data_IF_708712099913
#
_entry.id   IF_708712099913
#
_cell.length_a   1.000
_cell.length_b   1.000
_cell.length_c   1.000
_cell.angle_alpha   90.00
_cell.angle_beta   90.00
_cell.angle_gamma   90.00
#
_symmetry.space_group_name_H-M   'P 1'
#
loop_
_entity.id
_entity.type
_entity.pdbx_description
1 polymer ?
#
# COMPACT_ATOMS: atom_id res chain seq x y z
N UNK A 1 27.71 -14.08 64.99
CA UNK A 1 27.76 -14.06 63.78
C UNK A 1 26.07 -13.95 63.65
N UNK A 2 25.50 -13.19 63.39
CA UNK A 2 24.26 -12.36 63.26
C UNK A 2 23.89 -12.77 61.54
N UNK A 3 23.25 -13.88 61.39
CA UNK A 3 22.86 -13.69 59.85
C UNK A 3 21.38 -12.74 59.36
N UNK A 4 21.61 -11.78 58.86
CA UNK A 4 20.06 -11.09 58.61
C UNK A 4 19.71 -11.44 57.34
N UNK A 5 18.52 -12.21 57.41
CA UNK A 5 17.29 -12.71 56.70
C UNK A 5 17.23 -11.40 55.59
N UNK A 6 17.55 -11.06 54.19
CA UNK A 6 17.24 -10.11 53.72
C UNK A 6 16.09 -10.67 52.86
N UNK A 7 14.88 -10.24 53.41
CA UNK A 7 13.57 -10.89 52.11
C UNK A 7 13.43 -9.57 51.38
N UNK A 8 14.28 -9.77 50.01
CA UNK A 8 13.95 -9.81 48.84
C UNK A 8 12.77 -10.21 48.21
N UNK A 9 11.51 -8.92 48.74
CA UNK A 9 10.50 -8.93 48.24
C UNK A 9 10.50 -8.43 46.44
N UNK A 10 10.69 -9.39 45.54
CA UNK A 10 10.45 -9.33 44.26
C UNK A 10 8.85 -9.02 44.27
N UNK A 11 8.60 -7.68 44.29
CA UNK A 11 7.44 -7.31 43.65
C UNK A 11 7.26 -7.76 41.76
N UNK A 12 6.47 -8.93 41.97
CA UNK A 12 6.40 -8.89 40.43
C UNK A 12 5.27 -8.22 39.93
N UNK A 13 5.19 -7.12 39.28
CA UNK A 13 4.26 -6.53 39.25
C UNK A 13 3.32 -6.88 38.53
N UNK A 14 2.23 -7.82 38.79
CA UNK A 14 1.69 -8.59 37.97
C UNK A 14 0.83 -7.51 37.34
N UNK A 15 0.73 -7.73 35.77
CA UNK A 15 0.11 -6.99 34.85
C UNK A 15 -1.01 -6.91 35.18
N UNK A 16 -2.10 -5.79 35.16
CA UNK A 16 -3.25 -6.40 35.19
C UNK A 16 -3.85 -6.34 33.98
N UNK A 17 -4.85 -6.96 33.49
CA UNK A 17 -5.33 -7.43 32.21
C UNK A 17 -6.11 -5.99 31.33
N UNK A 18 -6.02 -5.56 31.71
CA UNK A 18 -6.35 -3.93 31.77
C UNK A 18 -5.11 -3.11 31.08
N UNK A 19 -4.13 -3.26 31.73
CA UNK A 19 -2.51 -2.42 31.37
C UNK A 19 -2.12 -3.35 29.96
N UNK A 20 -2.71 -4.56 30.11
CA UNK A 20 -2.20 -5.74 28.89
C UNK A 20 -2.73 -5.12 28.04
N UNK A 21 -4.42 -4.86 28.27
CA UNK A 21 -5.10 -4.68 26.45
C UNK A 21 -4.82 -3.23 26.09
N UNK A 22 -4.55 -1.74 27.12
CA UNK A 22 -3.87 -0.93 26.96
C UNK A 22 -2.48 -0.47 25.81
N UNK A 23 -1.66 -1.92 26.08
CA UNK A 23 -0.24 -1.66 25.54
C UNK A 23 -0.97 -2.85 24.49
N UNK A 24 -1.50 -3.89 23.95
CA UNK A 24 -2.13 -4.20 22.92
C UNK A 24 -2.68 -2.84 22.04
N UNK A 25 -3.49 -1.99 22.43
CA UNK A 25 -3.81 -0.98 21.62
C UNK A 25 -2.89 -0.21 20.91
N UNK A 26 -2.34 0.28 21.64
CA UNK A 26 -0.61 0.52 21.23
C UNK A 26 0.10 0.13 19.96
N UNK A 27 -0.26 -1.15 19.79
CA UNK A 27 0.71 -1.64 18.54
C UNK A 27 -0.59 -1.78 17.54
N UNK A 28 -1.62 -2.02 17.61
CA UNK A 28 -2.42 -2.15 16.50
C UNK A 28 -2.82 -1.17 15.18
N UNK A 29 -2.14 -1.90 14.35
CA UNK A 29 -2.74 -1.16 13.00
C UNK A 29 -4.02 -0.41 13.13
N UNK A 30 -4.61 0.38 12.06
CA UNK A 30 -6.02 1.20 11.88
C UNK A 30 -7.01 0.28 11.74
N UNK A 31 -6.66 -0.42 10.85
CA UNK A 31 -7.45 -1.30 10.21
C UNK A 31 -7.58 -2.89 11.52
N UNK A 32 -6.56 -2.82 12.13
CA UNK A 32 -7.01 -3.91 13.25
C UNK A 32 -7.17 -3.39 14.48
N UNK A 33 -7.04 -1.83 14.58
CA UNK A 33 -8.35 -1.46 15.76
C UNK A 33 -9.79 -0.99 14.89
N UNK A 34 -9.89 -1.02 14.03
CA UNK A 34 -11.44 -1.09 13.80
C UNK A 34 -12.10 -2.19 14.36
N UNK A 35 -11.29 -3.72 13.60
CA UNK A 35 -11.82 -4.58 14.32
C UNK A 35 -12.32 -4.84 15.72
N UNK A 36 -10.90 -4.36 16.39
CA UNK A 36 -11.28 -4.58 17.88
C UNK A 36 -12.37 -3.68 18.30
N UNK A 37 -12.30 -2.65 17.36
CA UNK A 37 -13.76 -1.76 18.18
C UNK A 37 -14.99 -2.00 17.94
N UNK A 38 -14.93 -2.77 16.39
CA UNK A 38 -16.60 -3.16 16.23
C UNK A 38 -16.32 -4.60 17.05
N UNK A 39 -15.55 -5.22 17.34
CA UNK A 39 -16.07 -6.17 18.34
C UNK A 39 -16.34 -5.90 19.90
N UNK A 40 -15.68 -4.40 20.10
CA UNK A 40 -16.01 -4.10 21.69
C UNK A 40 -17.35 -3.54 21.03
N UNK A 41 -17.92 -2.70 20.24
CA UNK A 41 -19.07 -2.59 19.74
C UNK A 41 -20.16 -3.62 20.06
N UNK A 42 -20.05 -4.68 19.83
CA UNK A 42 -21.02 -6.06 19.32
C UNK A 42 -21.15 -6.02 21.35
N UNK A 43 -20.09 -6.75 21.95
CA UNK A 43 -19.96 -6.74 22.93
C UNK A 43 -20.60 -6.00 24.04
N UNK A 44 -20.26 -4.46 23.78
CA UNK A 44 -21.04 -4.00 24.98
C UNK A 44 -22.15 -2.57 24.35
N UNK A 45 -23.06 -2.87 24.69
CA UNK A 45 -24.46 -2.64 23.96
C UNK A 45 -23.91 -0.76 24.52
N UNK A 46 -23.38 -0.40 25.23
CA UNK A 46 -23.30 0.75 25.48
C UNK A 46 -22.71 2.22 25.64
N UNK A 47 -21.90 1.34 23.85
CA UNK A 47 -20.89 2.37 23.20
C UNK A 47 -21.87 2.27 21.76
N UNK A 48 -21.66 3.32 21.33
CA UNK A 48 -22.24 4.41 19.70
C UNK A 48 -21.38 4.32 19.17
N UNK A 49 -20.98 4.60 17.99
CA UNK A 49 -20.18 4.93 17.20
C UNK A 49 -20.66 5.98 16.36
N UNK A 50 -19.98 7.35 16.76
CA UNK A 50 -20.67 8.47 15.94
C UNK A 50 -19.69 8.60 14.56
N UNK A 51 -20.44 9.15 13.63
CA UNK A 51 -20.41 9.12 12.14
C UNK A 51 -20.03 10.71 12.05
N UNK A 52 -19.13 11.15 11.14
CA UNK A 52 -19.04 12.53 10.90
C UNK A 52 -20.14 13.59 10.43
N UNK A 53 -20.70 12.66 9.68
CA UNK A 53 -21.96 13.60 9.19
C UNK A 53 -22.82 13.79 9.95
N UNK A 54 -23.36 12.99 10.97
CA UNK A 54 -24.31 13.49 12.28
C UNK A 54 -23.80 14.33 12.77
N UNK A 55 -22.77 14.69 13.19
CA UNK A 55 -22.52 15.98 13.73
C UNK A 55 -22.34 17.08 13.06
N UNK A 56 -22.22 17.73 11.62
CA UNK A 56 -22.42 18.26 10.71
C UNK A 56 -23.85 18.58 10.64
N UNK A 57 -24.67 17.86 10.44
CA UNK A 57 -26.36 18.07 10.39
C UNK A 57 -26.87 17.95 11.73
N UNK A 58 -25.92 17.85 13.01
CA UNK A 58 -26.78 18.33 14.18
C UNK A 58 -26.51 19.57 14.46
N UNK A 59 -25.51 19.89 14.13
CA UNK A 59 -24.87 21.77 14.55
C UNK A 59 -25.52 22.68 13.23
N UNK A 60 -26.27 22.15 12.00
CA UNK A 60 -26.56 22.91 10.88
C UNK A 60 -28.07 23.08 11.29
N UNK A 61 -28.44 22.48 12.23
CA UNK A 61 -29.77 22.38 12.76
C UNK A 61 -30.06 23.00 13.58
N UNK A 62 -29.28 22.53 14.72
CA UNK A 62 -29.31 23.55 15.90
C UNK A 62 -29.12 25.37 15.70
N UNK A 63 -28.04 25.47 14.47
CA UNK A 63 -27.81 26.38 13.97
C UNK A 63 -29.11 27.34 13.14
N UNK A 64 -30.01 26.42 11.96
CA UNK A 64 -31.15 26.99 11.56
C UNK A 64 -32.22 27.03 12.58
N UNK A 65 -32.22 26.23 13.49
CA UNK A 65 -33.13 26.33 14.55
C UNK A 65 -33.28 28.11 15.13
N UNK A 66 -32.00 28.26 15.92
CA UNK A 66 -31.41 29.47 16.50
C UNK A 66 -31.69 30.73 15.69
N UNK A 67 -31.68 30.93 14.33
CA UNK A 67 -31.99 31.66 13.32
C UNK A 67 -33.24 31.71 13.23
N UNK A 68 -34.31 30.87 13.00
CA UNK A 68 -35.54 30.88 12.71
C UNK A 68 -36.04 30.97 14.09
N UNK A 69 -35.66 30.89 15.56
CA UNK A 69 -36.09 32.00 16.81
C UNK A 69 -35.94 33.20 17.07
N UNK A 70 -34.89 33.69 16.38
CA UNK A 70 -34.35 34.82 16.67
C UNK A 70 -35.53 35.63 15.25
N UNK A 71 -35.78 35.80 14.29
CA UNK A 71 -35.87 36.11 13.48
C UNK A 71 -37.70 36.13 13.74
N UNK A 72 -38.80 34.47 13.70
CA UNK A 72 -39.81 34.90 14.34
C UNK A 72 -40.39 35.54 15.99
N UNK A 73 -39.00 36.18 16.91
CA UNK A 73 -39.26 37.08 17.66
C UNK A 73 -39.61 38.84 17.26
N UNK A 74 -38.77 39.04 16.41
CA UNK A 74 -39.17 40.14 15.61
C UNK A 74 -39.83 40.70 14.84
N UNK A 75 -41.12 39.84 14.39
CA UNK A 75 -42.13 39.36 13.78
C UNK A 75 -43.56 40.18 14.43
N UNK A 76 -43.45 41.38 14.76
CA UNK A 76 -44.75 41.74 15.90
C UNK A 76 -46.23 42.03 15.11
N UNK A 77 -46.61 41.16 13.98
CA UNK A 77 -47.76 41.43 13.21
C UNK A 77 -48.14 39.80 12.53
N UNK A 78 -49.12 39.59 13.45
CA UNK A 78 -49.66 38.12 13.02
C UNK A 78 -50.93 38.59 11.61
N UNK A 79 -50.57 38.06 10.38
CA UNK A 79 -51.91 38.74 9.37
C UNK A 79 -52.87 37.59 9.96
N UNK A 80 -53.92 38.19 9.99
CA UNK A 80 -55.28 37.84 10.28
C UNK A 80 -55.90 36.75 9.15
N UNK A 81 -55.03 36.35 8.60
CA UNK A 81 -55.86 35.40 7.34
C UNK A 81 -54.92 34.42 6.73
N UNK A 82 -54.85 33.49 7.36
CA UNK A 82 -54.02 31.75 6.70
C UNK A 82 -55.18 31.90 5.42
N UNK A 83 -55.15 31.55 4.13
CA UNK A 83 -55.71 30.76 3.35
C UNK A 83 -55.76 29.30 3.39
N UNK A 84 -56.99 28.83 4.70
CA UNK A 84 -57.05 27.32 4.37
C UNK A 84 -57.76 27.18 3.19
N UNK A 85 -57.27 26.54 2.06
CA UNK A 85 -57.85 26.08 0.96
C UNK A 85 -56.75 25.36 0.18
N UNK A 86 -56.46 24.02 1.08
CA UNK A 86 -55.96 22.61 0.35
C UNK A 86 -56.99 21.87 0.93
N UNK A 87 -57.55 21.27 0.55
CA UNK A 87 -58.41 20.33 0.97
C UNK A 87 -57.45 18.79 1.25
N UNK A 88 -57.60 17.91 2.35
CA UNK A 88 -56.64 17.01 2.43
C UNK A 88 -56.56 16.02 1.42
N UNK A 89 -57.79 15.75 0.39
CA UNK A 89 -57.86 14.80 -0.49
C UNK A 89 -56.63 15.11 -2.06
N UNK A 90 -56.22 16.47 -1.91
CA UNK A 90 -55.22 16.53 -2.81
C UNK A 90 -53.72 16.35 -2.81
N UNK A 91 -53.64 16.34 -1.10
CA UNK A 91 -52.19 16.09 -0.98
C UNK A 91 -51.98 14.22 -0.95
N UNK A 92 -52.70 13.50 -0.98
CA UNK A 92 -52.99 12.21 -1.00
C UNK A 92 -52.79 11.55 -2.44
N UNK A 93 -53.70 12.04 -3.29
CA UNK A 93 -53.91 11.91 -4.52
C UNK A 93 -52.82 12.05 -5.78
N UNK A 94 -51.67 12.48 -5.50
CA UNK A 94 -50.19 12.79 -6.22
C UNK A 94 -49.94 11.92 -6.25
N UNK A 95 -49.91 10.69 -6.97
CA UNK A 95 -48.69 9.20 -7.03
C UNK A 95 -48.60 8.27 -6.96
N UNK A 96 -50.00 7.33 -7.29
CA UNK A 96 -49.96 5.88 -6.74
C UNK A 96 -50.49 5.71 -8.54
N UNK A 97 -49.39 5.06 -9.15
CA UNK A 97 -49.75 4.90 -10.71
C UNK A 97 -50.05 3.72 -10.53
N UNK A 98 -51.90 3.04 -10.74
CA UNK A 98 -52.54 2.09 -10.80
C UNK A 98 -52.08 1.22 -11.72
N UNK A 99 -51.30 0.15 -11.45
CA UNK A 99 -50.79 -0.57 -12.18
C UNK A 99 -50.37 -1.89 -11.82
N UNK A 100 -51.38 -2.94 -12.90
CA UNK A 100 -51.21 -4.51 -11.77
C UNK A 100 -50.20 -4.44 -11.00
N UNK A 101 -50.24 -5.22 -10.08
CA UNK A 101 -49.37 -6.39 -9.39
C UNK A 101 -49.07 -7.11 -10.22
N UNK A 102 -47.68 -6.83 -10.66
CA UNK A 102 -46.64 -7.90 -11.00
C UNK A 102 -45.88 -8.65 -9.44
N UNK A 103 -46.28 -9.16 -8.85
CA UNK A 103 -45.18 -9.71 -7.44
C UNK A 103 -43.87 -10.03 -8.19
N UNK A 104 -43.05 -8.76 -8.43
CA UNK A 104 -41.66 -9.15 -7.97
C UNK A 104 -40.86 -10.11 -6.73
N UNK A 105 -41.03 -10.84 -6.80
CA UNK A 105 -40.25 -11.57 -6.09
C UNK A 105 -39.01 -10.63 -6.07
N UNK A 106 -38.31 -10.38 -5.21
CA UNK A 106 -37.16 -9.41 -4.71
C UNK A 106 -36.60 -10.95 -5.27
N UNK A 107 -36.04 -10.98 -6.54
CA UNK A 107 -34.88 -11.52 -6.47
C UNK A 107 -33.56 -10.60 -6.87
N UNK A 108 -32.77 -10.21 -5.59
CA UNK A 108 -31.93 -9.32 -5.23
C UNK A 108 -30.84 -10.13 -6.40
N UNK A 109 -31.14 -9.13 -7.93
CA UNK A 109 -29.79 -9.85 -8.77
C UNK A 109 -28.75 -9.53 -7.28
N UNK A 110 -27.65 -10.21 -7.45
CA UNK A 110 -26.59 -9.34 -7.02
C UNK A 110 -26.09 -8.74 -7.77
N UNK A 111 -26.05 -7.34 -7.40
CA UNK A 111 -25.59 -6.32 -7.98
C UNK A 111 -24.00 -6.52 -7.84
N UNK A 112 -23.39 -7.32 -8.48
CA UNK A 112 -21.53 -7.09 -8.79
C UNK A 112 -21.29 -5.96 -8.69
N UNK A 113 -21.10 -5.56 -7.72
CA UNK A 113 -20.14 -4.05 -7.23
C UNK A 113 -18.73 -4.34 -6.89
N UNK A 114 -18.41 -5.72 -7.59
CA UNK A 114 -17.29 -5.53 -7.48
C UNK A 114 -16.71 -5.20 -9.22
N UNK A 115 -15.71 -4.20 -9.11
CA UNK A 115 -14.40 -4.11 -10.09
C UNK A 115 -13.39 -5.39 -10.44
N UNK A 116 -14.48 -5.92 -11.33
CA UNK A 116 -13.61 -7.14 -11.88
C UNK A 116 -12.23 -6.71 -12.63
N UNK A 117 -11.40 -7.02 -11.69
CA UNK A 117 -9.93 -6.91 -12.13
C UNK A 117 -9.90 -8.03 -12.92
N UNK A 118 -9.74 -7.67 -14.49
CA UNK A 118 -9.22 -8.90 -15.23
C UNK A 118 -8.02 -9.54 -14.97
N UNK A 119 -7.47 -10.74 -14.93
CA UNK A 119 -6.67 -11.28 -14.58
C UNK A 119 -6.39 -11.94 -16.06
N UNK A 120 -4.86 -11.89 -15.98
CA UNK A 120 -4.21 -12.52 -17.39
C UNK A 120 -4.95 -13.71 -18.02
N UNK A 121 -5.52 -14.48 -17.30
CA UNK A 121 -6.33 -15.88 -17.65
C UNK A 121 -7.56 -15.75 -18.18
N UNK A 122 -8.48 -14.84 -17.62
CA UNK A 122 -9.45 -14.33 -17.84
C UNK A 122 -9.78 -13.33 -19.39
N UNK A 123 -8.49 -12.74 -19.31
CA UNK A 123 -8.51 -12.34 -21.01
C UNK A 123 -7.89 -12.90 -21.82
N UNK A 124 -6.97 -14.00 -21.71
CA UNK A 124 -6.83 -15.21 -22.69
C UNK A 124 -7.70 -16.00 -23.02
N UNK A 125 -8.56 -16.27 -22.24
CA UNK A 125 -9.57 -17.13 -22.11
C UNK A 125 -11.20 -16.49 -22.85
N UNK A 126 -11.21 -14.94 -23.02
CA UNK A 126 -11.95 -14.21 -24.04
C UNK A 126 -11.12 -14.60 -25.41
N UNK A 127 -9.94 -14.32 -25.49
CA UNK A 127 -9.73 -14.10 -26.52
C UNK A 127 -9.73 -15.76 -27.21
N UNK A 128 -9.58 -16.63 -26.57
CA UNK A 128 -10.12 -18.53 -26.85
C UNK A 128 -11.20 -18.54 -27.43
N UNK A 129 -12.21 -17.89 -26.55
CA UNK A 129 -13.60 -17.89 -27.15
C UNK A 129 -13.74 -17.00 -28.64
N UNK A 130 -13.38 -16.04 -28.27
CA UNK A 130 -13.41 -15.14 -29.78
C UNK A 130 -12.69 -15.83 -31.27
N UNK A 131 -12.02 -16.97 -31.05
CA UNK A 131 -10.95 -17.83 -31.96
C UNK A 131 -11.69 -18.81 -32.39
N UNK A 132 -11.68 -19.22 -33.40
CA UNK A 132 -12.62 -20.09 -34.17
C UNK A 132 -11.48 -21.24 -33.89
N UNK A 133 -11.98 -21.90 -32.30
CA UNK A 133 -11.24 -23.54 -32.31
C UNK A 133 -12.04 -24.56 -32.57
N UNK A 134 -11.85 -26.15 -32.82
CA UNK A 134 -12.54 -27.09 -32.64
C UNK A 134 -12.70 -27.74 -30.95
N UNK A 135 -13.67 -28.41 -30.59
CA UNK A 135 -13.73 -28.45 -29.18
C UNK A 135 -12.57 -29.04 -28.82
N UNK A 136 -11.91 -30.03 -29.10
CA UNK A 136 -10.47 -30.22 -29.15
C UNK A 136 -9.53 -29.35 -28.77
N UNK A 137 -9.30 -28.73 -29.63
CA UNK A 137 -8.42 -27.30 -30.24
C UNK A 137 -8.78 -26.10 -28.69
N UNK A 138 -10.00 -25.90 -28.21
CA UNK A 138 -10.66 -25.50 -27.11
C UNK A 138 -10.20 -25.77 -25.63
N UNK A 139 -10.36 -27.07 -25.75
CA UNK A 139 -9.85 -27.88 -24.57
C UNK A 139 -8.11 -28.24 -24.35
N UNK A 140 -7.70 -28.00 -25.21
CA UNK A 140 -6.08 -27.93 -25.24
C UNK A 140 -5.70 -26.62 -24.40
N UNK A 141 -6.44 -25.32 -25.36
CA UNK A 141 -6.18 -24.00 -25.36
C UNK A 141 -6.41 -23.39 -23.83
N UNK A 142 -7.96 -24.37 -23.11
CA UNK A 142 -7.71 -24.04 -21.79
C UNK A 142 -6.95 -24.31 -20.77
N UNK A 143 -6.72 -25.52 -21.35
CA UNK A 143 -5.31 -26.09 -20.32
C UNK A 143 -3.82 -25.24 -20.34
N UNK A 144 -3.77 -24.97 -21.83
CA UNK A 144 -2.55 -24.18 -21.60
C UNK A 144 -2.70 -22.55 -20.84
N UNK A 145 -3.72 -21.81 -20.98
CA UNK A 145 -4.37 -20.93 -20.38
C UNK A 145 -4.00 -20.85 -18.69
N UNK A 146 -4.77 -21.80 -18.63
CA UNK A 146 -4.44 -22.37 -17.26
C UNK A 146 -3.19 -22.51 -16.42
N UNK A 147 -1.82 -22.78 -17.37
CA UNK A 147 -0.80 -23.40 -16.96
C UNK A 147 0.26 -21.99 -17.18
N UNK A 148 -0.59 -20.95 -17.54
CA UNK A 148 0.00 -19.74 -17.69
C UNK A 148 -0.10 -18.64 -16.59
N UNK A 149 1.33 -18.40 -15.71
CA UNK A 149 1.35 -17.65 -15.02
C UNK A 149 1.11 -15.78 -15.23
N UNK A 150 0.96 -15.52 -14.03
CA UNK A 150 0.91 -13.63 -14.13
C UNK A 150 1.74 -13.30 -14.91
N UNK A 151 2.90 -13.29 -15.18
CA UNK A 151 4.29 -13.23 -15.57
C UNK A 151 4.19 -13.27 -17.22
N UNK A 152 3.05 -14.35 -17.59
CA UNK A 152 2.99 -14.50 -19.14
C UNK A 152 3.76 -15.93 -19.19
N UNK A 153 4.08 -16.47 -18.85
CA UNK A 153 5.29 -17.21 -18.81
C UNK A 153 4.59 -19.18 -18.58
N UNK A 154 4.66 -20.17 -19.48
CA UNK A 154 4.07 -21.65 -19.21
C UNK A 154 4.81 -22.11 -17.93
N UNK A 155 4.16 -21.98 -16.98
CA UNK A 155 4.48 -23.00 -15.69
C UNK A 155 4.90 -24.33 -15.52
N UNK A 156 4.37 -25.15 -16.55
CA UNK A 156 4.41 -26.97 -16.90
C UNK A 156 5.03 -26.89 -18.57
N UNK A 157 5.44 -28.08 -18.10
CA UNK A 157 5.92 -28.65 -19.44
C UNK A 157 4.47 -29.31 -20.51
N UNK A 158 5.02 -28.91 -21.87
CA UNK A 158 4.19 -29.51 -23.05
C UNK A 158 3.78 -30.71 -23.25
N UNK A 159 4.44 -31.96 -22.30
CA UNK A 159 4.22 -33.01 -22.26
C UNK A 159 2.91 -33.19 -20.83
N UNK A 160 3.03 -32.31 -19.92
CA UNK A 160 2.58 -32.59 -19.02
C UNK A 160 1.05 -32.16 -19.11
N UNK A 161 1.25 -31.02 -20.14
CA UNK A 161 -0.44 -31.03 -20.37
C UNK A 161 -0.92 -31.65 -21.34
N UNK A 162 -0.29 -32.21 -22.26
CA UNK A 162 -0.80 -33.43 -22.55
C UNK A 162 -1.44 -34.56 -22.22
N UNK A 163 -0.55 -35.04 -20.92
CA UNK A 163 -0.82 -36.02 -19.88
C UNK A 163 -1.79 -35.68 -19.21
N UNK A 164 -2.58 -34.34 -18.58
CA UNK A 164 -3.49 -33.51 -18.05
C UNK A 164 -4.86 -33.72 -18.61
N UNK A 165 -4.76 -33.88 -19.97
CA UNK A 165 -5.79 -33.66 -20.72
C UNK A 165 -6.43 -34.88 -20.81
N UNK A 166 -5.77 -36.01 -20.75
CA UNK A 166 -5.84 -37.66 -20.61
C UNK A 166 -6.70 -38.27 -21.50
N UNK A 167 -6.44 -37.59 -23.01
CA UNK A 167 -7.33 -38.02 -24.18
C UNK A 167 -5.88 -38.48 -25.49
N UNK A 168 -6.54 -39.95 -25.11
CA UNK A 168 -4.96 -40.96 -26.14
C UNK A 168 -5.14 -40.22 -27.82
N UNK A 169 -6.08 -39.63 -27.85
CA UNK A 169 -6.07 -39.07 -29.53
C UNK A 169 -5.02 -37.74 -29.67
N UNK A 170 -5.23 -36.95 -28.49
CA UNK A 170 -4.41 -35.71 -28.54
C UNK A 170 -2.66 -35.72 -29.09
N UNK A 171 -1.91 -35.62 -30.13
CA UNK A 171 -0.65 -35.79 -29.56
C UNK A 171 -0.09 -34.61 -29.70
N UNK A 172 1.10 -34.62 -29.31
CA UNK A 172 2.33 -33.62 -29.28
C UNK A 172 2.03 -32.34 -29.54
N UNK A 173 2.33 -32.85 -31.27
CA UNK A 173 2.10 -31.94 -32.57
C UNK A 173 0.57 -30.85 -32.61
N UNK A 174 -0.35 -31.25 -32.10
CA UNK A 174 -1.14 -30.74 -32.10
C UNK A 174 -1.57 -29.91 -30.47
N UNK A 175 -0.97 -30.19 -29.43
CA UNK A 175 -0.76 -28.81 -28.56
C UNK A 175 0.13 -28.25 -29.02
N UNK A 176 1.28 -28.25 -29.65
CA UNK A 176 2.53 -27.22 -30.06
C UNK A 176 1.09 -26.45 -31.14
N UNK A 177 0.77 -26.94 -32.01
CA UNK A 177 0.32 -26.15 -33.26
C UNK A 177 -1.11 -25.31 -32.41
N UNK A 178 -1.73 -25.65 -31.05
CA UNK A 178 -2.65 -24.89 -30.32
C UNK A 178 -1.70 -23.32 -29.58
N UNK A 179 -0.46 -23.84 -29.25
CA UNK A 179 0.36 -23.47 -28.38
C UNK A 179 0.64 -21.99 -29.39
N UNK A 180 1.28 -22.33 -30.32
CA UNK A 180 1.83 -21.46 -31.80
C UNK A 180 1.12 -20.49 -31.58
N UNK A 181 -0.55 -20.69 -31.73
CA UNK A 181 -1.46 -19.69 -31.93
C UNK A 181 -1.73 -19.19 -30.42
N UNK A 182 -1.60 -19.58 -29.46
CA UNK A 182 -2.15 -18.63 -28.12
C UNK A 182 -0.83 -17.67 -28.18
N UNK A 183 0.38 -18.01 -28.39
CA UNK A 183 1.93 -17.17 -28.46
C UNK A 183 1.47 -15.98 -29.31
N UNK A 184 0.78 -15.99 -30.29
CA UNK A 184 0.85 -14.64 -31.05
C UNK A 184 -0.77 -14.18 -30.31
N UNK A 185 -1.43 -14.10 -29.69
CA UNK A 185 -2.40 -13.37 -28.61
C UNK A 185 -2.08 -12.18 -28.31
N UNK A 186 -2.74 -11.62 -27.71
CA UNK A 186 -2.44 -10.30 -26.99
C UNK A 186 -2.80 -10.26 -25.64
N UNK A 187 -1.58 -10.05 -24.76
CA UNK A 187 -0.08 -9.58 -25.34
C UNK A 187 0.40 -10.62 -25.72
N UNK A 188 1.53 -9.77 -27.12
CA UNK A 188 2.34 -10.60 -27.48
C UNK A 188 3.63 -11.88 -26.82
N UNK A 189 3.64 -12.89 -27.16
CA UNK A 189 4.66 -14.15 -26.55
C UNK A 189 4.39 -14.53 -24.81
N UNK A 190 2.71 -14.45 -25.24
CA UNK A 190 2.15 -15.10 -23.67
C UNK A 190 2.28 -16.67 -24.23
N UNK A 191 2.38 -17.40 -22.79
CA UNK A 191 2.67 -18.75 -23.03
C UNK A 191 3.99 -19.20 -23.44
N UNK A 192 5.37 -18.24 -23.44
CA UNK A 192 6.42 -18.99 -23.60
C UNK A 192 7.19 -19.83 -22.52
N UNK A 193 8.07 -20.66 -22.96
CA UNK A 193 8.66 -21.69 -22.33
C UNK A 193 9.86 -21.04 -21.13
N UNK A 194 10.52 -20.07 -22.22
CA UNK A 194 11.51 -18.83 -21.29
C UNK A 194 11.41 -17.54 -22.48
N UNK A 195 12.54 -16.98 -21.44
CA UNK A 195 12.36 -15.51 -21.79
C UNK A 195 12.87 -15.49 -23.49
N UNK A 196 14.06 -16.33 -23.57
CA UNK A 196 14.62 -15.79 -24.64
C UNK A 196 13.09 -16.84 -26.23
N UNK A 197 12.62 -17.50 -25.65
CA UNK A 197 11.41 -17.63 -26.36
C UNK A 197 10.18 -16.73 -27.16
N UNK A 198 9.69 -15.92 -25.67
CA UNK A 198 9.18 -14.88 -25.45
C UNK A 198 9.76 -13.54 -26.49
N UNK A 199 10.73 -13.47 -26.70
CA UNK A 199 11.70 -12.43 -27.12
C UNK A 199 11.47 -12.62 -28.66
N UNK A 200 12.01 -14.04 -29.26
CA UNK A 200 12.06 -14.58 -30.41
C UNK A 200 10.54 -14.48 -30.88
N UNK A 201 9.45 -15.05 -30.08
CA UNK A 201 8.20 -14.46 -30.48
C UNK A 201 7.62 -13.07 -30.80
N UNK A 202 7.91 -12.33 -30.16
CA UNK A 202 7.91 -10.91 -30.12
C UNK A 202 8.44 -10.39 -31.75
N UNK A 203 9.85 -10.70 -31.56
CA UNK A 203 10.18 -10.27 -32.96
C UNK A 203 10.00 -10.85 -34.02
N UNK A 204 9.12 -12.24 -34.00
CA UNK A 204 8.33 -12.68 -35.41
C UNK A 204 7.54 -11.58 -36.17
N UNK A 205 6.78 -11.25 -35.31
CA UNK A 205 6.02 -10.03 -35.61
C UNK A 205 6.20 -9.03 -36.32
N UNK A 206 7.87 -8.23 -35.79
CA UNK A 206 7.81 -7.16 -36.66
C UNK A 206 8.42 -7.63 -38.28
N UNK A 207 8.11 -6.23 -38.91
CA UNK A 207 8.17 -6.64 -40.71
C UNK A 207 9.71 -7.14 -40.64
N UNK A 208 9.40 -7.82 -41.75
CA UNK A 208 11.01 -8.45 -42.16
C UNK A 208 11.79 -7.14 -42.59
N UNK A 209 11.33 -6.03 -43.24
CA UNK A 209 11.75 -4.73 -43.73
C UNK A 209 12.75 -4.21 -42.19
N UNK A 210 12.11 -4.44 -41.27
CA UNK A 210 12.34 -3.83 -39.59
C UNK A 210 14.51 -3.71 -39.94
N UNK A 211 15.10 -3.06 -39.72
CA UNK A 211 16.59 -2.97 -39.46
C UNK A 211 16.72 -3.41 -38.13
N UNK A 212 17.93 -4.08 -38.51
CA UNK A 212 18.59 -4.72 -37.55
C UNK A 212 17.70 -6.16 -36.81
N UNK A 213 16.56 -6.83 -37.72
CA UNK A 213 15.81 -7.77 -36.86
C UNK A 213 17.05 -8.51 -36.85
N UNK A 214 17.79 -9.15 -38.34
CA UNK A 214 18.42 -10.45 -37.93
C UNK A 214 19.35 -10.69 -36.82
N UNK A 215 20.03 -9.31 -36.42
CA UNK A 215 21.13 -8.92 -35.55
C UNK A 215 20.67 -9.27 -34.64
N UNK A 216 19.30 -8.55 -33.77
CA UNK A 216 18.72 -8.90 -32.68
C UNK A 216 18.23 -10.26 -32.44
N UNK A 217 17.89 -11.23 -33.32
CA UNK A 217 17.29 -12.29 -33.31
C UNK A 217 18.54 -13.19 -33.42
N UNK A 218 20.06 -13.00 -33.56
CA UNK A 218 20.82 -14.19 -33.30
C UNK A 218 21.44 -13.54 -31.92
N UNK A 219 21.22 -12.41 -31.54
CA UNK A 219 22.07 -12.10 -30.43
C UNK A 219 21.56 -12.49 -29.12
N UNK A 220 19.36 -12.87 -29.69
CA UNK A 220 18.97 -13.94 -28.51
C UNK A 220 18.73 -14.79 -28.37
N UNK A 221 19.10 -15.55 -29.93
CA UNK A 221 19.18 -17.00 -29.95
C UNK A 221 20.79 -17.78 -29.13
N UNK A 222 21.66 -16.75 -29.28
CA UNK A 222 22.76 -17.67 -29.21
C UNK A 222 23.68 -16.82 -27.81
N UNK A 223 23.26 -15.49 -27.51
CA UNK A 223 24.37 -15.13 -26.82
C UNK A 223 23.54 -14.00 -25.31
N UNK A 224 22.21 -14.17 -25.20
CA UNK A 224 20.96 -13.91 -24.08
C UNK A 224 22.16 -13.32 -23.09
N UNK A 225 22.82 -14.64 -22.44
CA UNK A 225 23.65 -14.01 -21.42
C UNK A 225 24.70 -13.21 -21.35
N UNK A 226 25.54 -13.02 -22.42
CA UNK A 226 26.23 -11.72 -22.85
C UNK A 226 25.80 -10.43 -22.69
N UNK A 227 24.36 -10.56 -23.20
CA UNK A 227 23.76 -9.37 -23.26
C UNK A 227 23.31 -8.99 -21.72
N UNK A 228 22.58 -9.89 -21.02
CA UNK A 228 22.18 -9.91 -19.75
C UNK A 228 23.70 -9.14 -18.83
N UNK A 229 25.00 -10.06 -19.03
CA UNK A 229 26.18 -9.45 -18.08
C UNK A 229 26.23 -7.82 -18.76
N UNK A 230 26.10 -7.63 -19.61
CA UNK A 230 26.29 -6.25 -20.30
C UNK A 230 27.69 -6.41 -21.20
N UNK A 231 28.10 -7.38 -21.32
CA UNK A 231 29.66 -7.79 -22.19
C UNK A 231 29.51 -7.64 -23.28
N UNK A 232 29.48 -6.40 -23.63
CA UNK A 232 29.73 -5.97 -24.80
C UNK A 232 30.74 -6.08 -25.83
N UNK A 233 31.80 -6.24 -24.83
CA UNK A 233 33.20 -6.05 -25.74
C UNK A 233 33.00 -7.95 -26.08
N UNK A 234 32.81 -8.97 -25.30
CA UNK A 234 32.78 -10.11 -25.82
C UNK A 234 31.34 -10.34 -26.74
N UNK A 235 30.33 -9.74 -27.04
CA UNK A 235 29.49 -10.11 -27.60
C UNK A 235 29.90 -9.10 -29.18
N UNK A 236 30.36 -7.98 -29.67
CA UNK A 236 30.89 -7.47 -30.83
C UNK A 236 32.21 -8.34 -30.90
N UNK A 237 33.11 -9.11 -30.18
CA UNK A 237 34.01 -10.12 -30.93
C UNK A 237 32.86 -11.29 -31.55
N UNK A 238 32.01 -11.97 -30.90
CA UNK A 238 31.94 -12.98 -30.73
C UNK A 238 30.90 -12.76 -32.61
N UNK A 239 30.01 -11.58 -32.14
CA UNK A 239 29.22 -11.96 -33.39
C UNK A 239 29.43 -10.85 -34.58
N UNK A 240 30.49 -10.55 -34.55
CA UNK A 240 31.25 -9.18 -35.13
C UNK A 240 30.94 -8.31 -36.04
N UNK A 241 29.74 -7.67 -34.79
CA UNK A 241 28.93 -6.62 -35.30
C UNK A 241 29.98 -5.40 -34.83
N UNK A 242 29.73 -4.39 -35.58
CA UNK A 242 30.19 -3.06 -35.21
C UNK A 242 29.00 -2.39 -33.99
N UNK A 243 29.63 -1.18 -33.29
CA UNK A 243 29.52 -0.85 -32.45
C UNK A 243 28.38 -0.31 -32.31
N UNK A 244 27.94 0.18 -33.48
CA UNK A 244 26.51 1.28 -33.92
C UNK A 244 25.82 -0.01 -34.28
N UNK A 245 25.38 -0.77 -34.96
CA UNK A 245 24.74 -1.84 -35.70
C UNK A 245 24.57 -2.56 -34.15
N UNK A 246 25.64 -2.58 -33.14
CA UNK A 246 25.00 -3.51 -31.60
C UNK A 246 23.89 -2.85 -30.83
N UNK A 247 24.02 -1.21 -31.31
CA UNK A 247 23.65 -0.33 -30.56
C UNK A 247 22.18 -0.36 -30.54
N UNK A 248 21.61 -0.35 -32.17
CA UNK A 248 20.67 -0.28 -32.92
C UNK A 248 20.27 -1.63 -31.95
N UNK A 249 20.38 -2.33 -32.58
CA UNK A 249 20.05 -4.00 -32.49
C UNK A 249 19.60 -4.34 -30.98
N UNK A 250 20.49 -3.87 -29.75
CA UNK A 250 20.07 -3.97 -28.55
C UNK A 250 19.00 -2.82 -28.06
N UNK A 251 18.79 -1.78 -28.59
CA UNK A 251 18.03 -0.85 -28.82
C UNK A 251 16.00 -1.60 -28.53
N UNK A 252 16.32 -2.04 -30.09
CA UNK A 252 15.36 -3.25 -30.59
C UNK A 252 15.10 -3.44 -29.84
N UNK A 253 15.92 -4.78 -28.93
CA UNK A 253 15.92 -5.60 -27.83
C UNK A 253 15.27 -5.09 -27.02
N UNK A 254 15.50 -3.64 -26.38
CA UNK A 254 15.04 -2.99 -25.03
C UNK A 254 13.58 -2.73 -25.31
N UNK A 255 13.30 -2.20 -26.64
CA UNK A 255 11.77 -2.06 -26.78
C UNK A 255 10.92 -3.17 -26.58
N UNK A 256 11.20 -4.58 -26.47
CA UNK A 256 10.40 -5.81 -26.32
C UNK A 256 10.16 -5.52 -24.61
N UNK A 257 9.08 -6.30 -24.69
CA UNK A 257 8.45 -6.57 -23.24
C UNK A 257 8.61 -8.39 -22.91
N UNK A 258 9.79 -7.96 -21.36
CA UNK A 258 10.12 -9.36 -21.27
C UNK A 258 9.25 -10.43 -20.77
N UNK A 259 8.02 -9.46 -19.88
CA UNK A 259 7.30 -9.90 -19.21
C UNK A 259 5.96 -9.72 -19.42
N UNK A 260 5.30 -9.95 -20.75
CA UNK A 260 3.90 -9.52 -21.45
C UNK A 260 2.46 -9.87 -20.16
N UNK A 261 2.63 -10.75 -19.53
CA UNK A 261 1.27 -10.51 -18.33
C UNK A 261 1.41 -9.04 -17.90
N UNK A 262 2.23 -8.33 -17.31
CA UNK A 262 2.47 -6.92 -16.27
C UNK A 262 1.59 -6.31 -16.97
N UNK A 263 1.61 -6.34 -18.51
CA UNK A 263 0.51 -4.92 -19.60
C UNK A 263 -1.30 -5.26 -18.75
N UNK A 264 -1.71 -6.53 -18.77
CA UNK A 264 -2.92 -6.46 -18.69
C UNK A 264 -3.27 -6.83 -16.72
N UNK A 265 -2.39 -7.10 -16.24
CA UNK A 265 -2.40 -7.59 -14.53
C UNK A 265 -1.94 -5.81 -13.93
N UNK A 266 -3.07 -5.07 -14.15
CA UNK A 266 -2.95 -4.01 -13.11
C UNK A 266 -3.13 -4.20 -11.56
N UNK A 267 -2.17 -4.52 -10.77
CA UNK A 267 -2.32 -4.70 -9.28
C UNK A 267 -3.01 -3.41 -8.72
N UNK A 268 -3.94 -3.33 -8.15
CA UNK A 268 -4.42 -2.61 -7.59
C UNK A 268 -3.74 -1.98 -6.19
N UNK A 269 -3.50 -0.68 -6.46
CA UNK A 269 -2.21 0.45 -5.59
C UNK A 269 -3.13 0.00 -4.48
N UNK A 270 -2.44 -0.27 -3.42
CA UNK A 270 -3.18 -0.54 -2.06
C UNK A 270 -2.61 0.79 -1.44
N UNK A 271 -3.77 1.57 -1.26
CA UNK A 271 -3.53 2.48 -0.03
C UNK A 271 -3.69 2.53 1.10
N UNK A 272 -2.63 3.62 1.39
CA UNK A 272 -2.59 3.76 2.56
C UNK A 272 -2.85 4.73 3.57
N UNK A 273 -3.99 4.60 4.22
CA UNK A 273 -4.66 5.77 5.27
C UNK A 273 -3.41 6.31 6.39
N UNK A 274 -3.19 7.83 5.97
CA UNK A 274 -2.11 7.96 6.87
C UNK A 274 -2.73 8.16 8.44
N UNK A 275 -2.07 7.99 9.84
CA UNK A 275 -2.34 8.22 10.94
C UNK A 275 -2.32 9.76 11.38
N UNK A 276 -1.17 10.14 10.50
CA UNK A 276 -0.76 11.47 11.03
C UNK A 276 -0.53 12.68 10.02
N UNK A 277 -1.23 13.79 9.73
CA UNK A 277 -1.08 14.93 8.72
C UNK A 277 0.04 15.78 9.84
N UNK A 278 0.92 15.97 9.18
CA UNK A 278 2.05 17.26 9.05
C UNK A 278 1.93 18.19 7.39
N UNK A 279 1.68 19.81 8.21
CA UNK A 279 1.47 20.69 7.22
C UNK A 279 2.53 21.82 7.66
N UNK A 280 3.11 22.92 6.77
CA UNK A 280 3.80 24.06 7.10
C UNK A 280 2.80 24.73 6.69
N UNK A 281 2.22 25.80 8.12
CA UNK A 281 1.51 26.48 8.15
C UNK A 281 2.40 27.54 9.15
N UNK A 282 2.01 29.37 8.48
CA UNK A 282 2.41 30.26 8.76
C UNK A 282 4.66 29.95 8.80
N UNK A 283 5.09 29.32 7.76
CA UNK A 283 6.14 29.16 8.12
C UNK A 283 6.91 27.79 9.21
N UNK A 284 5.56 27.18 10.34
CA UNK A 284 6.11 25.82 10.84
C UNK A 284 5.91 24.83 10.80
N UNK A 285 6.14 23.87 10.97
CA UNK A 285 5.41 22.89 11.06
C UNK A 285 4.58 22.32 12.03
N UNK A 286 3.17 21.94 11.19
CA UNK A 286 2.44 21.68 12.25
C UNK A 286 1.70 19.76 12.20
N UNK A 287 1.96 19.64 13.12
CA UNK A 287 1.13 18.02 13.71
C UNK A 287 -0.17 17.63 13.80
N UNK A 288 -0.97 17.02 13.05
CA UNK A 288 -2.61 17.03 13.27
C UNK A 288 -2.74 15.46 13.30
N UNK A 289 -3.58 14.81 14.16
CA UNK A 289 -3.96 13.43 13.65
C UNK A 289 -5.04 13.88 12.61
N UNK A 290 -4.89 12.33 11.83
CA UNK A 290 -5.98 12.42 11.18
C UNK A 290 -7.54 12.06 11.39
N UNK A 291 -8.63 12.74 11.10
CA UNK A 291 -9.70 12.79 11.28
C UNK A 291 -10.66 11.42 11.23
N UNK A 292 -10.30 11.19 9.76
CA UNK A 292 -10.44 9.59 9.07
C UNK A 292 -10.14 8.50 9.41
N UNK A 293 -9.31 8.54 10.28
CA UNK A 293 -8.23 7.07 10.81
C UNK A 293 -8.69 7.06 12.56
N UNK A 294 -9.11 8.31 12.82
CA UNK A 294 -9.64 7.97 14.14
C UNK A 294 -11.31 7.71 14.34
N UNK A 295 -11.52 6.11 14.87
CA UNK A 295 -13.22 6.09 15.69
C UNK A 295 -13.33 6.71 17.19
N UNK A 296 -14.65 7.78 16.38
CA UNK A 296 -15.25 8.76 17.24
C UNK A 296 -16.29 7.54 17.96
N UNK A 297 -16.27 7.12 19.59
CA UNK A 297 -17.13 6.47 20.20
C UNK A 297 -17.51 7.50 21.49
N UNK A 298 -19.13 7.18 21.76
CA UNK A 298 -19.83 7.37 22.30
C UNK A 298 -20.66 6.76 23.56
N UNK A 299 -20.50 6.88 24.57
CA UNK A 299 -21.62 6.14 25.54
C UNK A 299 -22.89 6.88 25.68
N UNK A 300 -24.18 5.57 24.98
CA UNK A 300 -25.37 6.17 25.36
C UNK A 300 -25.44 6.61 26.37
N UNK A 301 -26.34 7.91 26.81
CA UNK A 301 -26.67 8.33 27.81
C UNK A 301 -27.78 7.68 28.82
N UNK A 302 -28.57 7.33 27.92
CA UNK A 302 -30.11 6.84 28.14
C UNK A 302 -30.07 5.54 28.92
N UNK A 303 -29.11 4.69 27.90
CA UNK A 303 -28.83 3.25 28.73
C UNK A 303 -27.62 3.05 30.33
N UNK A 304 -27.11 4.72 29.94
CA UNK A 304 -25.71 4.49 31.29
C UNK A 304 -27.45 4.80 32.46
N UNK A 305 -28.32 5.94 32.43
CA UNK A 305 -28.81 6.65 33.45
C UNK A 305 -30.03 5.77 33.60
N UNK A 306 -30.26 4.45 32.72
CA UNK A 306 -31.34 3.00 33.09
C UNK A 306 -30.32 2.35 34.07
N UNK A 307 -29.00 2.18 34.32
CA UNK A 307 -27.93 1.83 34.80
C UNK A 307 -28.47 2.21 36.52
N UNK A 308 -28.67 3.22 37.06
CA UNK A 308 -28.87 4.12 38.02
C UNK A 308 -30.52 3.54 38.50
N UNK A 309 -31.40 3.37 37.74
CA UNK A 309 -32.77 3.27 38.22
C UNK A 309 -32.95 1.90 38.05
N UNK A 310 -32.37 0.84 37.69
CA UNK A 310 -32.68 -0.66 37.64
C UNK A 310 -33.17 -1.26 38.74
N UNK A 311 -33.91 -1.91 39.09
CA UNK A 311 -34.87 -2.49 40.66
C UNK A 311 -33.72 -4.11 40.63
N UNK A 312 -33.23 -4.61 39.69
CA UNK A 312 -32.39 -6.03 39.82
C UNK A 312 -31.26 -5.51 40.24
N UNK A 313 -30.70 -5.87 40.89
CA UNK A 313 -29.31 -5.92 41.54
C UNK A 313 -28.17 -6.92 39.94
N UNK A 314 -28.54 -7.71 39.77
CA UNK A 314 -28.26 -8.59 38.75
C UNK A 314 -28.01 -7.11 37.14
N UNK A 315 -28.82 -6.62 36.51
CA UNK A 315 -28.89 -5.87 35.89
C UNK A 315 -28.21 -4.77 36.15
N UNK A 316 -28.25 -4.09 37.36
CA UNK A 316 -27.54 -2.86 37.65
C UNK A 316 -26.10 -3.01 37.93
N UNK A 317 -25.47 -4.08 37.71
CA UNK A 317 -24.46 -4.26 38.17
C UNK A 317 -23.48 -4.99 36.98
N UNK A 318 -24.67 -5.35 36.07
CA UNK A 318 -24.29 -5.92 34.59
C UNK A 318 -24.07 -4.21 34.12
N UNK A 319 -24.69 -3.59 33.79
CA UNK A 319 -24.27 -2.16 33.41
C UNK A 319 -23.61 -1.33 33.74
N UNK A 320 -23.33 -1.27 35.32
CA UNK A 320 -22.16 -1.05 35.62
C UNK A 320 -20.52 -0.91 35.17
N UNK A 321 -20.78 -2.55 35.02
CA UNK A 321 -19.67 -3.34 34.45
C UNK A 321 -19.38 -2.67 33.57
N UNK A 322 -19.93 -2.98 32.10
CA UNK A 322 -19.90 -2.15 30.94
C UNK A 322 -20.05 -1.05 30.68
N UNK A 323 -20.36 -0.28 32.02
CA UNK A 323 -19.90 1.66 31.82
C UNK A 323 -18.38 1.61 31.73
N UNK A 324 -18.30 1.12 33.14
CA UNK A 324 -16.63 1.28 33.22
C UNK A 324 -15.86 0.45 32.41
N UNK A 325 -16.14 -0.31 31.69
CA UNK A 325 -15.37 -0.68 30.23
C UNK A 325 -15.47 0.45 29.34
N UNK A 326 -16.84 1.11 29.05
CA UNK A 326 -16.54 1.57 27.74
C UNK A 326 -16.18 2.42 28.51
N UNK A 327 -15.69 3.51 29.27
CA UNK A 327 -15.10 4.40 29.71
C UNK A 327 -13.75 4.26 30.06
N UNK A 328 -13.37 3.24 30.14
CA UNK A 328 -11.52 2.56 30.19
C UNK A 328 -11.38 2.83 28.60
N UNK A 329 -11.94 2.14 27.60
CA UNK A 329 -11.91 2.14 26.79
C UNK A 329 -11.38 3.53 25.83
N UNK A 330 -12.63 3.94 26.00
CA UNK A 330 -12.64 5.58 25.33
C UNK A 330 -11.16 6.42 26.06
N UNK A 331 -10.69 5.99 26.87
CA UNK A 331 -9.81 6.63 27.64
C UNK A 331 -8.42 6.27 27.44
N UNK A 332 -8.41 4.85 27.12
CA UNK A 332 -7.30 4.16 26.61
C UNK A 332 -7.17 4.88 25.00
N UNK A 333 -8.25 4.85 23.78
CA UNK A 333 -8.17 5.26 22.48
C UNK A 333 -7.23 7.35 23.08
N UNK A 334 -8.23 7.58 23.58
CA UNK A 334 -7.63 9.10 23.94
C UNK A 334 -5.88 9.12 24.29
N UNK A 335 -5.86 8.47 25.18
CA UNK A 335 -4.25 8.20 25.79
C UNK A 335 -3.35 7.78 24.56
N UNK A 336 -3.70 6.62 23.45
CA UNK A 336 -3.11 6.29 22.36
C UNK A 336 -2.61 7.83 21.50
N UNK A 337 -4.35 8.24 21.18
CA UNK A 337 -3.71 9.65 20.04
C UNK A 337 -2.92 10.36 20.85
N UNK A 338 -3.58 10.47 22.08
CA UNK A 338 -2.26 12.05 22.41
C UNK A 338 -0.84 11.63 22.64
N UNK A 339 -0.23 10.03 22.79
CA UNK A 339 1.31 9.54 22.51
C UNK A 339 1.44 9.56 21.14
N UNK A 340 0.62 9.39 20.18
CA UNK A 340 0.66 9.31 18.83
C UNK A 340 1.11 10.74 18.44
N UNK A 341 0.22 11.56 18.96
CA UNK A 341 0.78 13.15 18.37
C UNK A 341 2.00 13.77 19.16
N UNK A 342 2.23 13.70 20.33
CA UNK A 342 3.47 13.79 21.04
C UNK A 342 4.59 13.18 20.57
N UNK A 343 5.01 12.04 19.89
CA UNK A 343 5.88 11.15 19.79
C UNK A 343 5.79 11.60 18.08
N UNK A 344 4.90 11.98 17.34
CA UNK A 344 5.24 12.82 15.94
C UNK A 344 5.26 14.07 15.92
N UNK A 345 4.75 15.05 17.03
CA UNK A 345 5.62 16.30 16.80
C UNK A 345 6.90 16.26 17.22
N UNK A 346 7.49 15.71 17.93
CA UNK A 346 9.04 15.20 18.33
C UNK A 346 9.55 15.28 17.10
N UNK A 347 9.11 13.63 16.74
CA UNK A 347 9.56 13.25 15.29
C UNK A 347 10.12 14.47 14.24
N UNK A 348 9.15 15.33 14.10
CA UNK A 348 8.74 16.24 13.19
C UNK A 348 9.33 17.59 13.44
N UNK A 349 10.09 17.61 14.81
CA UNK A 349 10.82 18.97 15.23
C UNK A 349 12.17 18.71 15.19
N UNK A 350 12.48 17.33 15.31
CA UNK A 350 14.05 16.80 15.49
C UNK A 350 14.49 16.98 13.68
N UNK A 351 13.22 16.43 12.84
CA UNK A 351 13.53 16.42 11.31
C UNK A 351 12.83 17.20 10.27
N UNK A 352 13.11 18.51 10.93
CA UNK A 352 12.29 20.19 10.44
C UNK A 352 13.45 20.07 8.47
N UNK A 353 14.84 19.69 8.96
CA UNK A 353 15.77 19.65 7.62
C UNK A 353 14.99 18.79 6.60
N UNK A 354 14.60 17.38 7.11
CA UNK A 354 14.43 16.21 6.05
C UNK A 354 13.22 17.30 5.46
N UNK A 355 11.51 17.37 6.23
CA UNK A 355 10.82 18.56 5.45
C UNK A 355 10.59 19.29 4.86
N UNK A 356 12.05 20.08 4.79
CA UNK A 356 12.44 21.46 3.92
C UNK A 356 13.22 20.74 2.49
N UNK A 357 14.34 20.06 3.05
CA UNK A 357 15.10 19.62 2.13
C UNK A 357 15.46 18.25 1.26
N UNK A 358 14.67 17.14 2.12
CA UNK A 358 14.38 16.01 1.62
C UNK A 358 15.81 14.75 2.24
N UNK A 359 15.67 13.80 2.09
CA UNK A 359 16.22 12.63 2.41
C UNK A 359 17.33 12.74 2.86
N UNK A 360 18.11 13.54 2.23
CA UNK A 360 19.76 13.99 1.95
C UNK A 360 20.03 14.32 3.16
N UNK A 361 18.99 15.12 3.77
CA UNK A 361 18.95 16.15 4.85
C UNK A 361 18.33 15.04 6.52
N UNK A 362 18.53 14.08 6.44
CA UNK A 362 17.68 13.04 7.17
C UNK A 362 18.73 13.23 8.40
N UNK A 363 18.58 14.00 9.61
CA UNK A 363 18.99 13.49 11.01
C UNK A 363 19.18 12.30 11.50
N UNK A 364 20.29 11.50 11.97
CA UNK A 364 20.51 10.22 12.95
C UNK A 364 19.60 10.89 13.67
N UNK A 365 18.51 9.86 14.23
CA UNK A 365 17.71 9.48 15.13
C UNK A 365 18.00 8.23 16.09
N UNK A 366 17.77 7.94 17.18
CA UNK A 366 17.48 6.75 17.76
C UNK A 366 16.35 6.82 18.96
N UNK A 367 15.35 5.61 19.11
CA UNK A 367 14.19 5.37 19.86
C UNK A 367 14.57 6.22 21.37
N UNK A 368 15.86 6.27 21.70
CA UNK A 368 16.27 6.14 23.24
C UNK A 368 16.06 8.00 23.74
N UNK A 369 15.97 8.73 22.16
CA UNK A 369 15.81 10.18 22.05
C UNK A 369 14.98 10.78 22.81
N UNK A 370 13.92 10.08 21.33
CA UNK A 370 12.70 10.25 21.57
C UNK A 370 12.00 10.17 22.91
N UNK A 371 12.26 8.91 22.96
CA UNK A 371 12.00 8.38 24.70
C UNK A 371 12.23 9.15 25.72
N UNK A 372 13.48 10.06 25.62
CA UNK A 372 14.00 10.78 26.73
C UNK A 372 13.37 11.91 26.31
N UNK A 373 12.97 12.65 25.18
CA UNK A 373 12.33 13.58 24.76
C UNK A 373 10.76 13.77 25.38
N UNK A 374 10.39 12.92 25.56
CA UNK A 374 8.77 12.32 25.60
C UNK A 374 8.35 11.68 26.76
N UNK A 375 9.63 11.96 27.88
CA UNK A 375 9.40 11.00 29.00
C UNK A 375 9.01 9.75 28.82
N UNK A 376 8.93 8.85 28.18
CA UNK A 376 8.35 7.75 27.74
C UNK A 376 9.47 6.39 27.65
N UNK A 377 8.84 5.47 27.94
CA UNK A 377 10.24 3.92 27.96
C UNK A 377 9.81 3.63 26.25
N UNK A 378 11.22 3.49 25.92
CA UNK A 378 11.77 3.24 24.55
C UNK A 378 10.58 2.03 23.91
N UNK A 379 10.71 1.07 24.57
CA UNK A 379 9.63 0.23 24.32
C UNK A 379 7.68 0.70 23.71
N UNK A 380 7.37 1.59 24.52
CA UNK A 380 6.25 2.38 24.23
C UNK A 380 6.84 2.81 22.95
N UNK A 381 7.94 3.91 22.77
CA UNK A 381 7.84 4.74 21.56
C UNK A 381 7.99 3.63 20.52
N UNK A 382 8.99 2.48 20.49
CA UNK A 382 8.79 1.38 19.34
C UNK A 382 7.75 0.93 18.79
N UNK A 383 6.47 0.63 20.09
CA UNK A 383 5.25 -0.07 19.60
C UNK A 383 4.47 1.21 18.72
N UNK A 384 4.59 2.11 19.28
CA UNK A 384 3.39 3.33 18.76
C UNK A 384 4.35 3.63 17.60
N UNK A 385 5.21 3.69 16.98
CA UNK A 385 5.79 4.54 15.72
C UNK A 385 5.67 2.85 14.69
N UNK A 386 5.49 1.30 14.86
CA UNK A 386 5.35 0.68 14.03
C UNK A 386 4.24 0.62 13.38
N UNK A 387 3.94 0.19 12.00
CA UNK A 387 2.75 0.75 11.27
C UNK A 387 1.98 1.78 11.46
N UNK A 388 2.79 2.65 12.04
CA UNK A 388 2.27 4.14 11.99
C UNK A 388 2.66 4.78 10.54
N UNK A 389 2.13 5.59 10.13
CA UNK A 389 2.14 6.14 8.65
C UNK A 389 1.99 7.85 8.59
N UNK A 390 2.78 8.81 8.12
CA UNK A 390 2.65 10.14 8.74
C UNK A 390 2.60 10.36 7.08
N UNK A 391 1.73 11.38 6.40
CA UNK A 391 1.14 11.73 5.71
C UNK A 391 2.07 13.88 5.76
N UNK A 392 3.07 13.89 4.70
CA UNK A 392 3.52 15.00 4.46
C UNK A 392 3.99 15.81 3.04
N UNK A 393 3.93 17.34 3.00
CA UNK A 393 4.33 17.59 1.44
C UNK A 393 5.10 16.07 0.56
N UNK A 394 6.11 16.12 1.06
CA UNK A 394 7.06 14.91 0.34
C UNK A 394 6.59 13.62 -0.24
N UNK A 395 5.62 13.27 0.85
CA UNK A 395 4.74 11.71 0.58
C UNK A 395 4.22 11.05 2.30
N UNK A 396 4.07 9.98 1.94
CA UNK A 396 4.05 9.16 2.97
C UNK A 396 5.04 8.39 3.32
N UNK A 397 5.34 8.49 4.74
CA UNK A 397 6.54 8.06 5.45
C UNK A 397 5.92 7.14 7.11
N UNK A 398 6.34 5.54 7.30
CA UNK A 398 6.32 5.24 8.35
C UNK A 398 6.79 5.93 9.81
N UNK A 399 6.05 6.06 10.45
CA UNK A 399 7.07 6.76 11.61
C UNK A 399 8.53 6.30 12.06
N UNK A 400 8.06 4.82 11.56
CA UNK A 400 9.84 3.84 12.16
C UNK A 400 11.19 4.36 10.95
N UNK A 401 10.15 5.09 9.79
CA UNK A 401 11.98 5.14 8.71
C UNK A 401 12.58 6.84 9.23
N UNK A 402 11.87 7.23 10.09
CA UNK A 402 13.06 8.31 11.01
C UNK A 402 13.99 7.90 11.84
N UNK A 403 13.76 6.67 12.44
CA UNK A 403 14.50 5.90 13.01
C UNK A 403 15.91 5.47 12.49
N UNK A 404 16.74 5.93 12.35
CA UNK A 404 18.29 5.30 10.94
C UNK A 404 19.51 5.25 12.39
N UNK A 405 20.07 4.22 12.01
CA UNK A 405 21.64 4.12 12.28
C UNK A 405 22.27 5.12 12.11
N UNK A 406 23.38 5.73 13.20
CA UNK A 406 24.12 6.89 12.73
C UNK A 406 25.52 6.53 12.02
N UNK A 407 26.05 7.03 11.45
CA UNK A 407 27.51 7.07 10.82
C UNK A 407 28.08 7.85 11.04
N UNK A 408 29.50 7.88 11.43
CA UNK A 408 30.41 9.20 12.14
C UNK A 408 30.68 9.98 11.01
N UNK A 409 30.99 10.76 10.63
CA UNK A 409 31.55 12.12 9.67
C UNK A 409 32.96 12.88 10.21
N UNK A 410 33.43 12.88 9.83
CA UNK A 410 35.42 13.79 9.70
C UNK A 410 34.91 14.89 10.54
N UNK A 411 33.90 15.84 10.99
CA UNK A 411 33.61 17.47 11.53
C UNK A 411 33.27 16.42 12.56
N UNK A 412 32.91 15.41 13.39
CA UNK A 412 32.55 15.30 14.46
C UNK A 412 30.71 15.51 14.56
N UNK A 413 30.30 15.07 13.24
CA UNK A 413 28.83 14.91 13.14
C UNK A 413 28.54 13.17 12.62
N UNK A 414 27.36 13.51 13.09
CA UNK A 414 26.51 12.34 12.64
C UNK A 414 25.44 12.53 11.14
N UNK A 415 25.50 11.21 10.72
CA UNK A 415 25.28 11.02 9.30
C UNK A 415 23.74 10.18 9.75
N UNK A 416 22.76 10.20 8.99
CA UNK A 416 21.93 8.94 9.15
C UNK A 416 22.28 8.31 7.44
N UNK A 417 22.05 6.84 7.75
CA UNK A 417 22.12 5.61 6.91
C UNK A 417 21.41 5.76 5.73
N UNK A 418 19.76 6.76 6.02
CA UNK A 418 19.05 7.04 5.19
C UNK A 418 19.86 8.03 4.08
N UNK A 419 20.23 9.28 4.70
CA UNK A 419 20.66 10.25 3.90
C UNK A 419 21.76 9.50 3.35
N UNK A 420 22.88 8.76 3.57
CA UNK A 420 23.88 8.50 2.85
C UNK A 420 23.31 7.48 1.56
N UNK A 421 22.03 6.54 1.55
CA UNK A 421 21.25 6.15 0.78
C UNK A 421 20.98 6.86 -0.27
N UNK A 422 20.16 8.20 0.29
CA UNK A 422 19.81 8.96 -0.46
C UNK A 422 20.72 9.97 -1.36
N UNK A 423 22.00 10.24 -0.88
CA UNK A 423 22.80 10.80 -1.77
C UNK A 423 23.97 9.64 -2.41
N UNK A 424 23.93 8.45 -2.10
CA UNK A 424 24.49 7.66 -3.08
C UNK A 424 23.20 7.26 -4.37
N UNK A 425 21.98 7.38 -4.34
CA UNK A 425 21.34 7.08 -5.56
C UNK A 425 21.28 8.46 -6.27
N UNK A 426 21.66 9.47 -5.35
CA UNK A 426 21.74 10.67 -6.52
C UNK A 426 23.26 10.99 -7.28
N UNK A 427 24.29 11.07 -6.46
CA UNK A 427 25.11 10.58 -7.17
C UNK A 427 25.30 9.51 -8.58
N UNK A 428 24.12 8.23 -7.93
CA UNK A 428 24.16 7.44 -9.41
C UNK A 428 23.40 8.21 -10.33
N UNK A 429 22.52 8.74 -10.05
CA UNK A 429 21.40 9.22 -11.35
C UNK A 429 21.79 10.51 -11.62
N UNK A 430 23.21 10.95 -11.49
CA UNK A 430 24.20 12.18 -11.85
C UNK A 430 25.06 11.15 -13.14
N UNK A 431 25.37 10.55 -12.66
CA UNK A 431 26.56 9.93 -13.25
C UNK A 431 26.63 9.74 -14.70
N UNK A 432 27.65 9.54 -15.37
CA UNK A 432 28.15 8.96 -16.79
C UNK A 432 27.32 8.21 -17.30
N UNK A 433 26.34 7.18 -18.24
CA UNK A 433 26.12 5.84 -18.79
C UNK A 433 26.97 5.28 -18.89
N UNK A 434 28.11 5.66 -19.90
CA UNK A 434 29.38 5.77 -20.83
C UNK A 434 30.36 5.10 -19.69
N UNK A 435 30.69 5.85 -18.81
CA UNK A 435 31.53 5.66 -17.53
C UNK A 435 31.03 5.62 -16.34
N UNK A 436 30.33 4.69 -15.81
CA UNK A 436 29.55 4.43 -14.39
C UNK A 436 30.94 4.57 -13.19
N UNK A 437 30.05 5.32 -12.18
CA UNK A 437 31.25 5.34 -11.33
C UNK A 437 31.37 4.05 -10.09
N UNK A 438 32.63 3.94 -10.34
CA UNK A 438 32.76 2.78 -9.26
C UNK A 438 32.41 2.90 -7.65
N UNK A 439 32.56 1.91 -6.85
CA UNK A 439 32.07 2.11 -5.95
C UNK A 439 33.08 2.82 -4.63
N UNK A 440 34.61 2.56 -5.00
CA UNK A 440 35.69 3.20 -4.56
C UNK A 440 35.58 4.68 -4.60
N UNK A 441 34.92 5.05 -6.18
CA UNK A 441 34.53 6.73 -6.48
C UNK A 441 33.72 7.40 -6.13
N UNK A 442 32.44 6.28 -5.72
CA UNK A 442 31.87 7.23 -4.74
C UNK A 442 31.89 7.11 -3.34
N UNK A 443 32.71 6.47 -2.63
CA UNK A 443 33.22 6.04 -1.16
C UNK A 443 34.38 7.71 -1.27
N UNK A 444 35.13 7.95 -2.33
CA UNK A 444 35.52 9.85 -2.63
C UNK A 444 35.17 10.75 -2.35
N UNK A 445 33.92 10.49 -3.41
CA UNK A 445 32.44 11.74 -3.44
C UNK A 445 32.23 12.00 -2.01
N UNK A 446 31.68 11.10 -1.50
CA UNK A 446 31.13 10.95 -0.34
C UNK A 446 32.06 11.63 0.89
N UNK A 447 33.56 11.14 0.98
CA UNK A 447 34.33 11.72 1.45
C UNK A 447 34.73 13.31 1.68
N UNK A 448 34.87 13.92 0.31
CA UNK A 448 35.14 14.67 -0.27
C UNK A 448 33.51 16.07 0.61
N UNK A 449 32.43 15.02 0.44
CA UNK A 449 31.45 16.00 1.61
C UNK A 449 30.85 15.52 2.92
N UNK A 450 32.54 15.12 3.53
CA UNK A 450 32.74 14.89 4.92
C UNK A 450 32.25 13.72 5.23
N UNK A 451 31.75 12.77 4.99
CA UNK A 451 31.07 11.63 5.05
C UNK A 451 32.15 10.06 4.96
N UNK A 452 32.08 10.12 5.98
CA UNK A 452 33.52 8.79 6.20
C UNK A 452 32.45 7.34 5.96
N UNK A 453 32.67 7.12 4.72
CA UNK A 453 32.16 5.87 4.66
C UNK A 453 32.75 4.35 4.10
N UNK A 454 32.63 3.25 4.84
CA UNK A 454 33.93 2.11 3.63
C UNK A 454 33.65 2.05 2.58
N UNK A 455 34.11 1.71 1.74
CA UNK A 455 33.36 0.89 0.18
C UNK A 455 32.45 -0.19 -0.09
N UNK A 456 32.85 -1.04 1.33
CA UNK A 456 31.69 -2.08 1.94
C UNK A 456 30.41 -1.98 2.07
N UNK A 457 30.44 -0.64 2.71
CA UNK A 457 29.19 -0.34 3.48
C UNK A 457 28.72 0.47 2.13
N UNK A 458 29.22 1.28 1.11
CA UNK A 458 28.85 1.74 0.09
C UNK A 458 28.12 0.89 -0.65
N UNK A 459 28.53 -0.05 -1.13
CA UNK A 459 28.29 -1.09 -1.81
C UNK A 459 26.93 -1.66 -1.06
N UNK A 460 27.01 -2.24 -0.21
CA UNK A 460 25.73 -2.84 0.57
C UNK A 460 24.61 -1.70 0.62
N UNK A 461 24.60 -0.29 0.48
CA UNK A 461 24.15 0.44 0.07
C UNK A 461 23.57 0.78 -1.28
N UNK A 462 23.95 0.57 -1.88
CA UNK A 462 24.11 0.68 -3.33
C UNK A 462 22.85 -1.20 -3.83
N UNK A 463 23.35 -2.07 -2.98
CA UNK A 463 22.65 -3.23 -2.97
C UNK A 463 21.22 -3.34 -2.71
N UNK A 464 21.12 -2.42 -1.04
CA UNK A 464 19.75 -2.36 -0.76
C UNK A 464 18.94 -1.49 -1.36
N UNK A 465 19.16 -0.44 -2.75
CA UNK A 465 18.61 0.19 -3.54
C UNK A 465 18.19 -0.53 -4.90
N UNK A 466 18.86 -1.92 -4.76
CA UNK A 466 18.47 -2.63 -5.98
C UNK A 466 19.36 -1.96 -7.27
N UNK A 467 20.45 -1.37 -7.12
CA UNK A 467 21.17 -0.82 -8.22
C UNK A 467 22.24 -1.97 -8.44
N UNK A 468 22.76 -2.44 -9.33
CA UNK A 468 23.79 -3.14 -10.42
C UNK A 468 24.82 -2.42 -9.81
N UNK A 469 26.16 -3.06 -9.93
CA UNK A 469 27.42 -2.20 -10.13
C UNK A 469 27.65 -1.83 -10.71
N UNK A 470 29.14 -1.38 -11.20
CA UNK A 470 29.22 -0.19 -12.51
C UNK A 470 29.66 -0.66 -13.85
N UNK A 471 30.16 -2.30 -13.65
CA UNK A 471 29.94 -3.36 -14.62
C UNK A 471 29.02 -3.59 -15.76
N UNK A 472 27.21 -3.71 -14.75
CA UNK A 472 26.03 -4.03 -15.16
C UNK A 472 25.66 -2.38 -15.84
N UNK A 473 25.51 -1.70 -14.89
CA UNK A 473 25.68 0.09 -15.10
C UNK A 473 25.95 0.35 -16.13
N UNK A 474 26.74 -0.26 -17.19
CA UNK A 474 27.82 0.38 -18.53
C UNK A 474 26.58 0.11 -19.70
N UNK A 475 26.33 1.46 -19.84
CA UNK A 475 25.41 1.40 -21.04
C UNK A 475 26.35 1.77 -22.70
N UNK A 476 26.09 0.94 -23.78
CA UNK A 476 26.48 2.15 -24.97
C UNK A 476 25.41 3.10 -25.48
N UNK A 477 26.36 4.17 -25.46
CA UNK A 477 25.80 5.28 -25.91
C UNK A 477 26.56 5.91 -27.03
#
# INVERSE_FOLDING_TARGET
MKQGLQLRLSQQLAMTPQLQQAIRLLQLSTLELQQELQQALESNPLLEQTDLHDEVEAKEVEDRESLDTVDALEQKEMPDELPLDASWDEIYTAGTPSGNGVDYQDDELPVYQGETTQTLQDYLMWQVELTPFTDTDRAIATSIVDAVDDTGYLTIQIEDIVDSIGDDEIGLEEVEAVLKRIQRFDPVGVAAKDLRDCLLIQLSQFAKETPWLEEARLIISDHLDLLANHDFRTLMRVTRLKEEVLKEAVNLIQSLDPRPGHSIHTSEPEYVIPDVLVRKVSGRWTVELNADSIPRLKINQQYAAMGNSARNDADGQFIRSNLQEARWLIKSLESRNDTLLRVSRCIVEQQQAFFEQGEEYMKPMVLADIAQAVEMHESTISRVTTQKYLHSPRGIFELKYFFSSHVNTEGGGEASSTAIRALVKKLIAAENPAKPLSDSKLTSMLSEQGIMVARRTVAKYRESLSIPPSNQRKQLV
#
